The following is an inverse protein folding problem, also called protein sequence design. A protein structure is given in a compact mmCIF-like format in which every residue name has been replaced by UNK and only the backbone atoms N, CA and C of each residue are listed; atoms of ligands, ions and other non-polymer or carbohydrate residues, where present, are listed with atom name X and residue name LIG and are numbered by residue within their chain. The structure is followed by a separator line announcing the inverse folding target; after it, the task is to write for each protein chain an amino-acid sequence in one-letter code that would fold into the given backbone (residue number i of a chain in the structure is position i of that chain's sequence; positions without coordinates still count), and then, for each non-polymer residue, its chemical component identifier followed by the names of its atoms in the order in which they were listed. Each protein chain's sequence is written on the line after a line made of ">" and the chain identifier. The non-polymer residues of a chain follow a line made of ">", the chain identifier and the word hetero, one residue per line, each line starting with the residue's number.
data_IF_998691458786
#
_entry.id   IF_998691458786
#
_cell.length_a   1.000
_cell.length_b   1.000
_cell.length_c   1.000
_cell.angle_alpha   90.00
_cell.angle_beta   90.00
_cell.angle_gamma   90.00
#
_symmetry.space_group_name_H-M   'P 1'
#
loop_
_entity.id
_entity.type
_entity.pdbx_description
1 polymer ?
#
# COMPACT_ATOMS: atom_id res chain seq x y z
N UNK A 1 -13.79 -5.36 -20.42
CA UNK A 1 -12.55 -6.24 -20.01
C UNK A 1 -13.05 -6.57 -18.34
N UNK A 2 -12.89 -7.89 -17.84
CA UNK A 2 -12.74 -8.25 -17.18
C UNK A 2 -11.70 -7.59 -15.97
N UNK A 3 -12.09 -6.73 -14.96
CA UNK A 3 -11.35 -6.07 -13.97
C UNK A 3 -10.19 -6.89 -13.30
N UNK A 4 -10.59 -8.13 -12.74
CA UNK A 4 -9.83 -9.43 -12.60
C UNK A 4 -8.39 -9.81 -13.99
N UNK A 5 -9.19 -9.90 -14.65
CA UNK A 5 -8.03 -9.94 -15.88
C UNK A 5 -6.74 -8.64 -16.16
N UNK A 6 -7.69 -7.84 -16.27
CA UNK A 6 -6.77 -6.53 -15.93
C UNK A 6 -5.35 -6.69 -14.88
N UNK A 7 -6.28 -6.72 -13.30
CA UNK A 7 -4.96 -6.85 -12.76
C UNK A 7 -4.15 -7.98 -13.18
N UNK A 8 -4.49 -8.90 -13.13
CA UNK A 8 -4.07 -10.15 -13.15
C UNK A 8 -2.21 -10.41 -14.10
N UNK A 9 -3.02 -9.84 -15.34
CA UNK A 9 -2.25 -9.28 -16.45
C UNK A 9 -1.05 -8.23 -15.57
N UNK A 10 -1.34 -7.03 -14.95
CA UNK A 10 -0.33 -5.76 -14.23
C UNK A 10 0.42 -6.62 -13.96
N UNK A 11 -0.15 -7.77 -12.29
CA UNK A 11 0.91 -8.02 -11.57
C UNK A 11 1.86 -9.50 -12.22
N UNK A 12 1.39 -10.00 -13.23
CA UNK A 12 2.11 -11.02 -13.96
C UNK A 12 3.35 -10.23 -15.09
N UNK A 13 3.32 -9.21 -15.51
CA UNK A 13 3.72 -8.80 -16.35
C UNK A 13 4.84 -7.59 -16.11
N UNK A 14 4.30 -6.44 -14.82
CA UNK A 14 5.30 -5.92 -14.24
C UNK A 14 6.26 -6.21 -13.55
N UNK A 15 7.27 -5.47 -12.68
CA UNK A 15 7.83 -5.58 -11.83
C UNK A 15 7.00 -4.76 -10.88
N UNK A 16 7.06 -4.82 -9.32
CA UNK A 16 6.43 -3.94 -8.32
C UNK A 16 6.83 -2.70 -8.23
N UNK A 17 8.29 -2.48 -8.84
CA UNK A 17 8.58 -1.10 -8.34
C UNK A 17 8.73 -0.36 -10.12
N UNK A 18 7.86 -1.28 -11.26
CA UNK A 18 7.96 -0.36 -12.31
C UNK A 18 6.21 -0.28 -12.79
N UNK A 19 5.18 -0.12 -11.62
CA UNK A 19 4.17 0.09 -11.65
C UNK A 19 4.01 1.79 -11.25
N UNK A 20 3.08 2.45 -11.73
CA UNK A 20 3.21 4.01 -11.40
C UNK A 20 2.62 4.36 -9.96
N UNK A 21 2.47 3.85 -9.26
CA UNK A 21 1.75 3.99 -8.01
C UNK A 21 2.69 3.23 -6.98
N UNK A 22 3.64 2.52 -7.55
CA UNK A 22 4.76 2.25 -6.70
C UNK A 22 5.46 3.61 -5.67
N UNK A 23 5.71 3.12 -4.61
CA UNK A 23 6.81 3.82 -3.76
C UNK A 23 7.53 3.66 -3.10
N UNK A 24 8.84 3.69 -2.66
CA UNK A 24 9.68 2.66 -1.35
C UNK A 24 9.38 3.02 -0.42
N UNK A 25 8.57 3.56 0.05
CA UNK A 25 7.46 4.18 1.05
C UNK A 25 6.58 4.97 0.99
N UNK A 26 5.22 4.59 1.74
CA UNK A 26 4.02 5.33 1.58
C UNK A 26 4.06 6.65 2.52
N UNK A 27 5.19 7.42 2.68
CA UNK A 27 5.18 8.75 3.24
C UNK A 27 3.84 9.63 3.63
N UNK A 28 3.41 9.87 2.41
CA UNK A 28 1.96 10.41 2.48
C UNK A 28 1.08 9.81 3.30
N UNK A 29 0.90 8.47 3.08
CA UNK A 29 -0.18 7.83 3.89
C UNK A 29 -0.02 7.95 5.37
N UNK A 30 1.49 7.85 5.55
CA UNK A 30 2.25 8.09 7.13
C UNK A 30 1.35 8.99 7.81
N UNK A 31 2.18 9.94 6.91
CA UNK A 31 1.51 11.26 7.29
C UNK A 31 0.36 11.50 7.86
N UNK A 32 -0.49 10.88 6.72
CA UNK A 32 -2.12 11.25 7.31
C UNK A 32 -2.63 10.27 7.89
N UNK A 33 -2.04 9.17 8.55
CA UNK A 33 -1.76 8.12 9.46
C UNK A 33 -1.84 8.87 11.16
N UNK A 34 -0.57 9.37 11.20
CA UNK A 34 0.09 10.15 12.22
C UNK A 34 -0.82 11.41 12.53
N UNK A 35 -1.73 11.85 11.71
CA UNK A 35 -2.22 12.98 11.55
C UNK A 35 -3.62 12.74 12.43
N UNK A 36 -4.26 11.81 12.46
CA UNK A 36 -5.38 11.66 13.39
C UNK A 36 -5.14 10.99 14.45
N UNK A 37 -4.20 10.90 15.20
CA UNK A 37 -3.56 10.79 16.66
C UNK A 37 -3.61 9.10 17.15
N UNK A 38 -3.98 8.34 16.31
CA UNK A 38 -4.71 6.92 16.76
C UNK A 38 -3.43 6.50 17.71
N UNK A 39 -3.57 5.22 18.41
CA UNK A 39 -2.40 4.61 19.22
C UNK A 39 -1.91 3.64 18.10
N UNK A 40 -1.00 3.09 18.15
CA UNK A 40 0.00 2.15 17.58
C UNK A 40 -0.80 0.86 17.32
N UNK A 41 -1.60 0.70 18.70
CA UNK A 41 -2.40 -0.60 18.62
C UNK A 41 -4.19 -0.42 17.77
N UNK A 42 -4.39 0.29 17.14
CA UNK A 42 -5.52 1.28 15.92
C UNK A 42 -5.29 0.18 15.07
N UNK A 43 -6.68 -0.51 14.91
CA UNK A 43 -6.77 -1.27 13.79
C UNK A 43 -6.75 -0.61 12.55
N UNK A 44 -6.03 -1.13 11.94
CA UNK A 44 -5.79 -0.77 10.52
C UNK A 44 -6.21 -1.98 9.17
N UNK A 45 -7.31 -1.12 8.50
CA UNK A 45 -7.57 -2.19 7.28
C UNK A 45 -7.06 -1.34 5.95
N UNK A 46 -6.36 -2.15 5.15
CA UNK A 46 -5.34 -1.79 4.05
C UNK A 46 -6.18 -2.35 2.65
N UNK A 47 -7.34 -1.59 2.13
CA UNK A 47 -7.87 -2.21 0.79
C UNK A 47 -7.69 -1.96 -0.37
N UNK A 48 -7.18 -2.57 -1.41
CA UNK A 48 -6.42 -3.16 -2.35
C UNK A 48 -5.06 -2.78 -2.41
N UNK A 49 -4.59 -3.07 -1.53
CA UNK A 49 -2.50 -2.84 -0.99
C UNK A 49 -1.71 -2.86 -2.11
N UNK A 50 -2.15 -4.00 -2.64
CA UNK A 50 -1.34 -4.07 -3.98
C UNK A 50 0.17 -4.22 -4.01
N UNK A 51 1.10 -3.48 -4.76
CA UNK A 51 2.28 -3.15 -4.54
C UNK A 51 3.08 -2.20 -3.46
N UNK A 52 2.10 -1.59 -2.58
CA UNK A 52 1.82 -0.59 -1.80
C UNK A 52 3.19 -1.03 -0.66
N UNK A 53 3.73 -0.60 0.17
CA UNK A 53 4.81 -0.18 0.87
C UNK A 53 3.81 0.22 2.85
N UNK A 54 3.16 0.15 2.69
CA UNK A 54 2.25 1.11 3.77
C UNK A 54 2.39 0.05 5.02
N UNK A 55 1.67 -1.50 4.34
CA UNK A 55 1.49 -2.21 5.58
C UNK A 55 3.27 -2.72 6.23
N UNK A 56 4.02 -2.56 5.66
CA UNK A 56 5.93 -2.79 5.85
C UNK A 56 6.41 -1.48 6.56
N UNK A 57 5.70 -0.27 5.85
CA UNK A 57 6.22 1.31 7.25
C UNK A 57 5.58 0.41 8.50
N UNK A 58 3.98 0.93 8.77
CA UNK A 58 3.47 0.66 9.76
C UNK A 58 3.81 -0.27 10.47
N UNK A 59 4.20 -2.06 10.65
CA UNK A 59 4.69 -2.76 11.44
C UNK A 59 6.30 -2.39 11.63
N UNK A 60 6.95 -1.60 10.96
CA UNK A 60 8.52 -0.89 11.17
C UNK A 60 8.34 -0.53 12.15
N UNK A 61 6.98 0.67 12.14
CA UNK A 61 6.91 1.58 12.93
C UNK A 61 6.45 1.15 14.35
N UNK A 62 5.68 0.03 14.36
CA UNK A 62 5.54 -0.54 15.93
C UNK A 62 4.28 -0.18 16.60
#
# INVERSE_FOLDING_TARGET
>A
MDNKQHWEQVYTTKASDSVSWFQEHADQSLRLIHNTRLGKDAAIIDVGGGTSRLVDDLVAEG
#
